data_IF_173648749449
#
_entry.id   IF_173648749449
#
_cell.length_a   1.000
_cell.length_b   1.000
_cell.length_c   1.000
_cell.angle_alpha   90.00
_cell.angle_beta   90.00
_cell.angle_gamma   90.00
#
_symmetry.space_group_name_H-M   'P 1'
#
loop_
_entity.id
_entity.type
_entity.pdbx_description
1 polymer ?
#
# COMPACT_ATOMS: atom_id res chain seq x y z
N UNK A 1 -19.33 -17.62 -13.21
CA UNK A 1 -18.94 -17.22 -12.53
C UNK A 1 -18.89 -18.44 -11.46
N UNK A 2 -17.71 -18.26 -10.49
CA UNK A 2 -17.37 -19.25 -9.28
C UNK A 2 -17.75 -19.26 -8.65
N UNK A 3 -18.66 -20.36 -7.67
CA UNK A 3 -19.17 -20.09 -6.38
C UNK A 3 -18.19 -20.30 -5.18
N UNK A 4 -17.69 -19.03 -4.53
CA UNK A 4 -16.86 -19.12 -3.43
C UNK A 4 -16.64 -20.03 -2.43
N UNK A 5 -18.03 -20.68 -2.07
CA UNK A 5 -18.51 -21.54 -1.08
C UNK A 5 -18.06 -23.39 -1.38
N UNK A 6 -17.66 -23.64 -2.64
CA UNK A 6 -17.72 -24.63 -3.22
C UNK A 6 -16.37 -25.02 -4.10
N UNK A 7 -15.71 -24.21 -4.27
CA UNK A 7 -14.94 -24.17 -5.27
C UNK A 7 -12.99 -24.58 -3.92
N UNK A 8 -12.40 -25.37 -4.51
CA UNK A 8 -11.17 -25.18 -4.07
C UNK A 8 -10.19 -24.12 -3.28
N UNK A 9 -10.04 -24.22 -2.51
CA UNK A 9 -9.24 -23.33 -1.83
C UNK A 9 -7.98 -21.71 -2.86
N UNK A 10 -7.55 -23.03 -3.41
CA UNK A 10 -6.29 -22.66 -4.17
C UNK A 10 -6.97 -21.73 -5.00
N UNK A 11 -7.98 -22.39 -6.34
CA UNK A 11 -8.61 -21.41 -6.34
C UNK A 11 -9.67 -19.48 -6.15
N UNK A 12 -10.15 -19.99 -5.12
CA UNK A 12 -10.53 -19.11 -4.10
C UNK A 12 -9.88 -18.33 -4.09
N UNK A 13 -8.15 -18.18 -3.49
CA UNK A 13 -7.39 -17.40 -3.50
C UNK A 13 -6.44 -16.71 -4.52
N UNK A 14 -6.58 -17.63 -5.62
CA UNK A 14 -6.29 -17.58 -6.98
C UNK A 14 -7.27 -16.01 -7.82
N UNK A 15 -8.43 -16.61 -7.10
CA UNK A 15 -9.34 -15.44 -7.56
C UNK A 15 -9.64 -14.53 -7.26
N UNK A 16 -9.46 -14.26 -6.04
CA UNK A 16 -9.04 -12.97 -4.96
C UNK A 16 -7.98 -12.14 -5.07
N UNK A 17 -7.17 -13.03 -5.91
CA UNK A 17 -6.10 -12.09 -6.42
C UNK A 17 -6.02 -11.56 -7.63
N UNK A 18 -6.95 -12.02 -8.68
CA UNK A 18 -6.95 -11.76 -10.12
C UNK A 18 -7.99 -10.41 -9.90
N UNK A 19 -9.34 -10.69 -8.72
CA UNK A 19 -10.34 -9.82 -8.82
C UNK A 19 -9.53 -7.96 -8.15
N UNK A 20 -9.50 -8.42 -7.03
CA UNK A 20 -8.85 -7.43 -6.13
C UNK A 20 -7.44 -7.15 -6.37
N UNK A 21 -6.88 -7.67 -7.29
CA UNK A 21 -5.60 -7.27 -7.50
C UNK A 21 -4.33 -7.15 -6.20
N UNK A 22 -4.99 -8.15 -5.50
CA UNK A 22 -4.06 -8.01 -3.84
C UNK A 22 -3.11 -8.91 -3.58
N UNK A 23 -1.88 -8.65 -3.65
CA UNK A 23 -0.55 -8.82 -3.07
C UNK A 23 -0.57 -9.94 -2.27
N UNK A 24 0.23 -11.21 -2.22
CA UNK A 24 0.72 -12.03 -1.38
C UNK A 24 0.37 -11.55 -0.11
N UNK A 25 1.24 -10.32 0.35
CA UNK A 25 1.10 -9.69 1.44
C UNK A 25 0.08 -9.64 1.75
N UNK A 26 -0.79 -8.37 1.49
CA UNK A 26 -1.73 -7.92 1.38
C UNK A 26 -2.93 -9.14 2.00
N UNK A 27 -2.80 -10.12 1.39
CA UNK A 27 -4.15 -11.04 1.59
C UNK A 27 -2.79 -11.65 2.97
N UNK A 28 -1.52 -11.90 3.24
CA UNK A 28 -1.21 -12.55 4.22
C UNK A 28 -1.42 -11.38 5.76
N UNK A 29 -1.37 -9.94 5.31
CA UNK A 29 -1.87 -9.47 6.27
C UNK A 29 -3.45 -8.79 7.37
N UNK A 30 -4.24 -9.33 5.83
CA UNK A 30 -5.43 -9.69 5.98
C UNK A 30 -5.65 -10.55 6.60
N UNK A 31 -5.42 -11.63 6.38
CA UNK A 31 -5.76 -12.72 7.24
C UNK A 31 -5.01 -13.29 8.91
N UNK A 32 -3.84 -12.59 8.62
CA UNK A 32 -3.10 -12.32 10.03
C UNK A 32 -2.13 -13.09 10.11
N UNK A 33 -1.68 -13.39 9.09
CA UNK A 33 -1.37 -15.53 8.78
C UNK A 33 0.38 -14.46 8.19
N UNK A 34 1.56 -15.55 7.84
CA UNK A 34 2.69 -15.11 6.92
C UNK A 34 2.36 -15.35 5.33
N UNK A 35 2.90 -14.35 4.43
CA UNK A 35 2.85 -14.81 3.00
C UNK A 35 3.00 -15.98 2.95
N UNK A 36 4.27 -16.80 3.61
CA UNK A 36 4.53 -18.21 3.43
C UNK A 36 2.83 -19.34 3.56
N UNK A 37 2.30 -19.03 4.20
CA UNK A 37 0.99 -19.70 3.80
C UNK A 37 -0.48 -19.42 2.51
N UNK A 38 -0.12 -17.98 2.60
CA UNK A 38 -0.97 -17.68 1.05
C UNK A 38 -0.33 -18.50 0.37
N UNK A 39 1.33 -18.72 -0.16
CA UNK A 39 1.64 -19.58 -0.95
C UNK A 39 1.22 -20.65 -1.16
N UNK A 40 0.84 -21.55 0.38
CA UNK A 40 0.64 -22.69 0.39
C UNK A 40 -0.97 -23.42 0.07
N UNK A 41 -1.46 -22.08 0.06
CA UNK A 41 -2.73 -21.72 -0.23
C UNK A 41 -3.06 -21.93 -1.67
N UNK A 42 -2.12 -20.83 -2.01
CA UNK A 42 -2.50 -20.92 -3.93
C UNK A 42 -2.09 -22.18 -4.38
N UNK A 43 -0.59 -22.67 -3.70
CA UNK A 43 -0.32 -24.17 -4.62
C UNK A 43 -1.01 -25.09 -3.99
N UNK A 44 -2.27 -24.95 -3.46
CA UNK A 44 -3.16 -26.18 -2.73
C UNK A 44 -2.99 -27.30 -1.81
N UNK A 45 -1.44 -26.81 -1.72
CA UNK A 45 -1.02 -27.59 -0.49
C UNK A 45 -0.86 -27.56 1.09
N UNK A 46 -1.86 -26.47 0.96
CA UNK A 46 -2.95 -26.00 2.30
C UNK A 46 -4.34 -26.56 2.44
N UNK A 47 -4.72 -27.26 3.00
CA UNK A 47 -6.37 -28.18 2.85
C UNK A 47 -6.88 -27.83 3.94
N UNK A 48 -6.61 -26.19 4.17
CA UNK A 48 -7.07 -26.06 5.79
C UNK A 48 -8.52 -25.71 5.91
N UNK A 49 -9.72 -26.03 6.12
CA UNK A 49 -10.79 -25.37 5.67
C UNK A 49 -11.26 -24.51 6.50
N UNK A 50 -10.66 -23.78 7.77
CA UNK A 50 -10.55 -23.12 8.25
C UNK A 50 -10.25 -21.48 7.98
N UNK A 51 -9.78 -21.44 6.38
CA UNK A 51 -9.53 -20.29 5.76
C UNK A 51 -10.53 -20.25 4.60
N UNK A 52 -11.74 -20.75 4.36
CA UNK A 52 -12.82 -20.54 3.49
C UNK A 52 -13.53 -19.54 3.73
N UNK A 53 -13.62 -18.98 5.26
CA UNK A 53 -14.68 -17.79 5.31
C UNK A 53 -14.04 -17.09 5.46
N UNK A 54 -12.69 -16.38 5.70
CA UNK A 54 -11.60 -15.04 5.29
C UNK A 54 -11.56 -15.27 3.71
N UNK A 55 -11.37 -16.45 2.93
CA UNK A 55 -11.05 -16.32 2.02
C UNK A 55 -12.34 -15.80 1.12
N UNK A 56 -13.70 -16.47 1.66
CA UNK A 56 -15.04 -16.21 0.53
C UNK A 56 -15.33 -14.61 1.14
N UNK A 57 -14.28 -14.12 2.67
CA UNK A 57 -15.07 -12.74 2.43
C UNK A 57 -13.54 -11.68 1.67
N UNK A 58 -13.09 -12.34 1.68
CA UNK A 58 -11.60 -11.32 0.76
C UNK A 58 -12.50 -11.61 -0.84
N UNK A 59 -13.30 -12.46 -1.27
CA UNK A 59 -13.88 -12.92 -2.53
C UNK A 59 -14.62 -11.62 -2.57
N UNK A 60 -15.53 -11.55 -2.14
CA UNK A 60 -16.62 -10.52 -2.38
C UNK A 60 -16.77 -9.31 -1.61
N UNK A 61 -16.09 -8.73 -0.62
CA UNK A 61 -15.48 -7.65 0.32
C UNK A 61 -14.36 -6.88 0.10
N UNK A 62 -13.40 -8.06 -0.47
CA UNK A 62 -11.74 -7.46 -0.69
C UNK A 62 -11.18 -7.18 0.83
N UNK A 63 -11.90 -7.70 1.94
CA UNK A 63 -11.59 -7.66 3.53
C UNK A 63 -12.18 -8.87 4.19
N UNK A 64 -11.22 -8.93 5.04
CA UNK A 64 -11.37 -9.89 6.08
C UNK A 64 -11.99 -9.51 7.52
N UNK A 65 -13.30 -9.99 7.78
CA UNK A 65 -13.81 -9.62 9.16
C UNK A 65 -13.50 -10.61 10.05
N UNK A 66 -13.22 -11.77 9.94
CA UNK A 66 -13.85 -13.40 10.31
C UNK A 66 -12.18 -13.45 9.99
N UNK A 67 -11.22 -14.06 11.17
CA UNK A 67 -10.12 -14.27 11.27
C UNK A 67 -10.46 -16.17 10.93
N UNK A 68 -9.29 -16.82 10.61
CA UNK A 68 -9.15 -18.36 10.85
C UNK A 68 -8.88 -18.73 12.30
N UNK A 69 -9.73 -19.50 12.72
CA UNK A 69 -9.28 -20.06 14.37
C UNK A 69 -8.13 -20.58 14.60
N UNK A 70 -7.36 -20.17 15.58
CA UNK A 70 -6.12 -20.79 16.07
C UNK A 70 -6.16 -22.34 16.45
N UNK A 71 -5.34 -23.40 15.98
CA UNK A 71 -5.13 -24.71 16.01
C UNK A 71 -5.12 -24.73 17.81
N UNK A 72 -6.05 -25.51 18.27
CA UNK A 72 -6.09 -26.10 19.95
C UNK A 72 -5.15 -27.66 20.34
N UNK A 73 -5.13 -27.51 21.30
CA UNK A 73 -4.50 -28.88 21.96
C UNK A 73 -5.90 -29.76 22.26
N UNK A 74 -5.52 -31.20 23.07
CA UNK A 74 -6.80 -31.71 23.47
C UNK A 74 -7.39 -30.92 24.75
N UNK A 75 -6.84 -30.26 25.87
CA UNK A 75 -6.82 -29.33 27.24
C UNK A 75 -7.52 -28.22 26.26
N UNK A 76 -7.68 -27.93 25.41
CA UNK A 76 -8.15 -26.71 24.58
C UNK A 76 -7.49 -25.22 24.60
N UNK A 77 -6.02 -25.34 25.23
CA UNK A 77 -5.21 -24.55 25.14
C UNK A 77 -4.97 -24.42 23.41
N UNK A 78 -4.00 -22.94 23.37
CA UNK A 78 -3.50 -22.68 21.82
C UNK A 78 -2.67 -23.60 21.52
N UNK A 79 -1.99 -24.22 20.33
CA UNK A 79 -1.15 -24.90 20.07
C UNK A 79 -0.12 -24.04 19.88
N UNK A 80 1.30 -24.98 20.42
CA UNK A 80 2.54 -23.73 20.53
C UNK A 80 3.12 -23.88 19.24
N UNK A 81 3.79 -22.91 18.67
CA UNK A 81 4.70 -22.89 17.49
C UNK A 81 5.74 -23.36 17.66
N UNK A 82 6.57 -24.55 17.13
CA UNK A 82 7.54 -24.82 17.53
C UNK A 82 8.95 -24.53 17.04
N UNK A 83 9.54 -23.69 17.61
CA UNK A 83 10.62 -23.24 16.76
C UNK A 83 12.00 -24.36 16.14
N UNK A 84 12.67 -24.06 15.50
CA UNK A 84 13.20 -24.77 14.36
C UNK A 84 13.99 -25.67 15.27
N UNK A 85 14.55 -26.31 14.59
CA UNK A 85 15.52 -27.83 15.34
C UNK A 85 16.63 -27.18 15.39
N UNK A 86 17.40 -27.42 16.88
CA UNK A 86 18.92 -27.01 16.96
C UNK A 86 18.21 -24.97 16.56
N UNK A 87 17.24 -24.57 16.71
CA UNK A 87 17.40 -23.22 17.25
C UNK A 87 17.55 -22.44 18.51
N UNK A 88 17.94 -21.50 18.83
CA UNK A 88 18.18 -20.86 20.19
C UNK A 88 16.42 -20.46 20.76
N UNK A 89 15.83 -20.26 19.82
CA UNK A 89 14.91 -19.42 20.19
C UNK A 89 13.91 -20.06 20.32
N UNK A 90 13.21 -19.72 21.77
CA UNK A 90 12.24 -20.49 22.45
C UNK A 90 10.77 -20.72 21.51
N UNK A 91 10.28 -22.00 21.84
CA UNK A 91 8.95 -22.25 21.14
C UNK A 91 7.91 -21.15 21.29
N UNK A 92 7.15 -20.36 21.08
CA UNK A 92 5.83 -19.45 21.17
C UNK A 92 4.34 -20.11 21.45
N UNK A 93 3.76 -19.69 22.25
CA UNK A 93 2.32 -19.77 22.14
C UNK A 93 1.97 -18.38 21.18
N UNK A 94 1.14 -18.76 19.99
CA UNK A 94 0.67 -17.26 19.50
C UNK A 94 -0.52 -16.55 20.06
N UNK A 95 -0.30 -15.40 20.43
CA UNK A 95 -2.08 -14.89 20.57
C UNK A 95 -3.54 -15.27 20.17
N UNK A 96 -3.94 -15.81 21.16
CA UNK A 96 -5.49 -16.20 20.78
C UNK A 96 -6.41 -14.75 19.56
N UNK A 97 -6.59 -15.01 18.76
CA UNK A 97 -7.66 -14.06 18.57
C UNK A 97 -9.09 -14.13 18.19
N UNK A 98 -9.42 -15.54 19.08
CA UNK A 98 -10.70 -15.90 18.77
C UNK A 98 -11.50 -15.90 17.26
N UNK A 99 -10.61 -15.75 16.46
CA UNK A 99 -11.92 -15.80 14.96
C UNK A 99 -11.51 -14.44 15.07
N UNK A 100 -11.95 -12.91 15.67
CA UNK A 100 -11.78 -11.57 15.21
C UNK A 100 -10.41 -10.82 15.12
N UNK A 101 -10.12 -10.16 14.05
CA UNK A 101 -9.21 -9.95 14.13
C UNK A 101 -8.50 -8.48 15.33
N UNK A 102 -7.12 -9.16 15.36
CA UNK A 102 -6.71 -8.14 16.49
C UNK A 102 -6.56 -6.62 16.60
N UNK A 103 -7.16 -6.17 17.75
CA UNK A 103 -6.79 -4.72 17.54
C UNK A 103 -5.46 -4.15 17.68
N UNK A 104 -5.14 -3.72 16.87
CA UNK A 104 -2.82 -3.55 17.42
C UNK A 104 -3.16 -2.08 17.91
N UNK A 105 -2.61 -2.19 19.17
CA UNK A 105 -2.63 -1.05 20.26
C UNK A 105 -2.04 0.49 19.60
N UNK A 106 -2.84 1.26 19.92
CA UNK A 106 -2.80 2.29 19.32
C UNK A 106 -1.65 3.38 20.20
N UNK A 107 -0.41 2.87 19.72
CA UNK A 107 0.59 3.59 19.37
C UNK A 107 0.44 4.92 18.86
N UNK A 108 0.93 6.20 19.13
CA UNK A 108 0.63 7.93 18.76
C UNK A 108 1.27 7.31 17.11
N UNK A 109 0.60 6.27 16.22
CA UNK A 109 0.95 5.75 15.51
C UNK A 109 0.69 6.02 13.93
N UNK A 110 1.51 6.50 13.19
CA UNK A 110 1.17 6.18 11.84
C UNK A 110 0.01 5.65 11.23
N UNK A 111 -1.02 5.95 10.38
CA UNK A 111 -2.09 5.04 10.65
C UNK A 111 -2.41 5.48 8.80
N UNK A 112 -1.88 3.87 8.20
CA UNK A 112 -2.09 4.04 6.63
C UNK A 112 -4.00 3.33 6.87
N UNK A 113 -4.43 4.21 6.08
CA UNK A 113 -5.88 3.95 5.97
C UNK A 113 -6.13 3.43 5.01
N UNK A 114 -7.03 2.10 4.71
CA UNK A 114 -7.17 1.14 3.69
C UNK A 114 -7.93 2.27 2.46
N UNK A 115 -7.10 1.78 0.89
CA UNK A 115 -7.18 2.78 0.23
C UNK A 115 -8.93 2.86 -0.23
N UNK A 116 -9.62 3.87 -0.38
CA UNK A 116 -11.26 3.94 -1.19
C UNK A 116 -11.00 3.38 -2.14
N UNK A 117 -11.93 2.90 -3.21
CA UNK A 117 -12.15 2.71 -4.41
C UNK A 117 -13.20 3.85 -4.41
N UNK A 118 -12.77 4.68 -5.78
CA UNK A 118 -13.50 5.53 -6.46
C UNK A 118 -14.59 4.79 -7.59
N UNK A 119 -15.30 5.65 -8.47
CA UNK A 119 -15.56 5.12 -9.92
C UNK A 119 -14.47 4.95 -10.83
N UNK A 120 -14.52 4.23 -11.52
CA UNK A 120 -13.58 4.21 -12.69
C UNK A 120 -12.34 3.72 -12.27
N UNK A 121 -12.43 2.77 -11.53
CA UNK A 121 -10.63 1.70 -10.76
C UNK A 121 -10.03 3.05 -9.81
N UNK A 122 -10.48 4.32 -9.99
CA UNK A 122 -10.06 5.41 -9.15
C UNK A 122 -9.52 4.93 -7.60
N UNK A 123 -8.41 5.30 -7.18
CA UNK A 123 -8.01 4.71 -5.69
C UNK A 123 -7.83 6.28 -5.01
N UNK A 124 -8.26 6.19 -3.57
CA UNK A 124 -8.01 7.41 -2.66
C UNK A 124 -7.36 6.58 -1.59
N UNK A 125 -5.96 7.02 -1.39
CA UNK A 125 -5.01 6.76 -0.58
C UNK A 125 -4.78 7.70 0.72
N UNK A 126 -4.59 7.46 1.70
CA UNK A 126 -4.77 8.66 3.26
C UNK A 126 -3.74 7.94 4.06
N UNK A 127 -3.10 8.63 4.38
CA UNK A 127 -1.81 8.31 5.65
C UNK A 127 -1.38 9.34 6.46
N UNK A 128 -1.74 9.40 7.42
CA UNK A 128 -1.68 10.41 8.60
C UNK A 128 -0.19 9.66 9.68
N UNK A 129 0.28 10.71 9.28
CA UNK A 129 1.64 10.41 10.05
C UNK A 129 1.72 11.26 11.58
N UNK A 130 2.68 10.82 12.53
CA UNK A 130 3.29 11.51 13.78
C UNK A 130 3.88 13.09 13.21
N UNK A 131 3.86 14.28 14.29
CA UNK A 131 4.29 15.35 13.79
C UNK A 131 6.21 15.22 14.52
N UNK A 132 6.51 14.45 15.02
CA UNK A 132 7.97 13.54 15.91
C UNK A 132 8.76 13.45 14.68
N UNK A 133 9.78 14.67 14.65
CA UNK A 133 10.87 14.33 13.41
C UNK A 133 11.74 12.74 13.19
N UNK A 134 11.79 12.79 14.20
CA UNK A 134 12.25 11.41 14.19
C UNK A 134 11.94 9.55 14.43
N UNK A 135 10.52 10.22 14.38
CA UNK A 135 9.15 8.86 14.96
C UNK A 135 9.39 7.74 13.61
N UNK A 136 9.76 6.60 14.39
CA UNK A 136 9.27 5.56 13.30
C UNK A 136 7.91 5.41 12.79
N UNK A 137 6.73 5.98 13.34
CA UNK A 137 5.81 6.14 12.39
C UNK A 137 6.39 7.13 11.25
N UNK A 138 7.18 8.15 11.01
CA UNK A 138 7.18 9.29 10.07
C UNK A 138 7.40 8.19 8.97
N UNK A 139 9.14 7.12 9.22
CA UNK A 139 9.87 6.54 8.01
C UNK A 139 8.73 5.58 7.74
N UNK A 140 7.78 5.20 7.91
CA UNK A 140 6.97 3.89 8.24
C UNK A 140 5.83 4.76 7.18
N UNK A 141 5.71 5.88 7.25
CA UNK A 141 4.08 6.79 6.61
C UNK A 141 4.93 6.74 5.12
N UNK A 142 5.96 7.49 5.29
CA UNK A 142 6.79 8.04 3.81
C UNK A 142 7.04 6.35 2.57
N UNK A 143 7.43 5.36 3.49
CA UNK A 143 7.36 3.95 3.26
C UNK A 143 5.81 3.46 2.36
N UNK A 144 5.06 3.84 3.19
CA UNK A 144 3.06 3.39 3.02
C UNK A 144 2.77 4.48 1.73
N UNK A 145 3.09 5.15 1.53
CA UNK A 145 3.45 6.34 0.21
C UNK A 145 3.62 5.77 -0.77
N UNK A 146 5.45 5.71 -0.52
CA UNK A 146 5.81 4.61 -1.97
C UNK A 146 5.26 3.67 -1.90
N UNK A 147 4.84 2.41 -1.29
CA UNK A 147 4.67 1.51 -1.42
C UNK A 147 3.33 1.75 -2.01
N UNK A 148 1.98 2.62 -2.03
CA UNK A 148 1.00 2.80 -2.35
C UNK A 148 1.85 3.47 -3.94
N UNK A 149 2.57 4.23 -4.14
CA UNK A 149 2.70 4.58 -5.23
C UNK A 149 3.14 3.26 -6.77
N UNK A 150 4.25 2.63 -6.09
CA UNK A 150 4.36 1.15 -6.72
C UNK A 150 2.96 0.42 -6.73
N UNK A 151 2.29 0.41 -5.85
CA UNK A 151 0.96 -0.06 -5.90
C UNK A 151 -0.17 0.13 -7.37
N UNK A 152 0.11 1.72 -7.71
CA UNK A 152 -0.64 2.53 -8.68
C UNK A 152 0.33 2.23 -10.05
N UNK A 153 1.28 2.08 -10.20
CA UNK A 153 2.34 2.24 -10.83
C UNK A 153 2.24 -0.13 -11.65
N UNK A 154 1.97 -0.79 -10.53
CA UNK A 154 1.94 -1.72 -11.38
C UNK A 154 0.52 -2.19 -11.64
N UNK A 155 -0.82 -1.17 -11.37
CA UNK A 155 -1.98 -1.16 -12.44
C UNK A 155 -1.78 -0.32 -13.40
N UNK A 156 -0.42 0.47 -13.93
CA UNK A 156 -0.34 0.72 -15.07
C UNK A 156 -0.54 0.11 -16.69
N UNK A 157 -0.45 -1.77 -16.20
CA UNK A 157 0.08 -2.55 -17.05
C UNK A 157 -1.20 -2.00 -18.50
N UNK A 158 -2.34 -1.68 -18.35
CA UNK A 158 -3.32 -1.73 -19.21
C UNK A 158 -3.60 -0.17 -19.51
N UNK A 159 -3.71 0.90 -18.45
CA UNK A 159 -4.23 1.98 -18.65
C UNK A 159 -3.17 3.01 -18.40
N UNK A 160 -2.30 3.74 -18.52
CA UNK A 160 -1.33 4.63 -17.89
C UNK A 160 -2.86 5.40 -16.26
N UNK A 161 -1.63 5.36 -15.10
CA UNK A 161 -2.35 5.94 -14.17
C UNK A 161 -1.97 7.30 -14.00
N UNK A 162 -2.14 8.12 -13.08
CA UNK A 162 -1.94 9.67 -13.26
C UNK A 162 -2.47 9.50 -11.55
N UNK A 163 -1.49 10.45 -10.85
CA UNK A 163 -1.55 10.72 -9.09
C UNK A 163 -1.79 12.32 -9.00
N UNK A 164 -2.62 12.61 -7.84
CA UNK A 164 -2.63 13.56 -7.38
C UNK A 164 -2.46 13.64 -6.29
N UNK A 165 -1.54 14.64 -5.84
CA UNK A 165 -1.48 14.40 -3.90
C UNK A 165 -2.01 16.07 -3.16
N UNK A 166 -2.48 15.52 -2.46
CA UNK A 166 -2.88 16.55 -1.36
C UNK A 166 -2.00 16.49 0.11
N UNK A 167 -1.12 16.98 1.02
CA UNK A 167 -0.18 17.13 1.87
C UNK A 167 -0.72 18.24 2.69
N UNK A 168 -1.47 17.10 3.80
CA UNK A 168 -1.12 18.44 4.98
C UNK A 168 0.20 18.87 6.06
N UNK A 169 0.51 20.29 6.13
CA UNK A 169 1.45 20.33 6.96
C UNK A 169 0.71 21.23 7.98
N UNK A 170 1.61 20.71 8.95
CA UNK A 170 1.61 21.13 10.48
C UNK A 170 2.77 22.57 10.89
N UNK A 171 2.49 23.34 11.28
CA UNK A 171 3.25 24.50 11.90
C UNK A 171 3.48 23.98 13.28
N UNK A 172 4.59 24.93 13.76
CA UNK A 172 4.80 24.55 15.07
C UNK A 172 4.23 24.77 16.07
N UNK A 173 2.96 25.97 15.53
CA UNK A 173 2.39 26.75 15.88
C UNK A 173 0.79 26.30 16.19
N UNK A 174 0.90 24.42 15.89
CA UNK A 174 -0.49 23.57 15.56
C UNK A 174 -1.35 24.11 14.62
N UNK A 175 -1.24 25.50 13.46
CA UNK A 175 -2.00 25.07 12.51
C UNK A 175 -1.74 24.32 11.37
N UNK A 176 -2.54 23.90 10.60
CA UNK A 176 -2.82 22.97 9.51
C UNK A 176 -3.13 23.52 8.06
N UNK A 177 -2.46 23.47 6.89
CA UNK A 177 -2.35 23.54 5.32
C UNK A 177 -2.43 22.30 5.14
N UNK A 178 -3.09 22.60 3.69
CA UNK A 178 -3.28 21.63 2.71
C UNK A 178 -3.00 22.00 1.70
N UNK A 179 -2.04 21.49 1.03
CA UNK A 179 -1.27 22.13 0.06
C UNK A 179 -1.12 20.77 -1.02
N UNK A 180 -1.20 21.50 -2.39
CA UNK A 180 -1.27 20.24 -3.60
C UNK A 180 0.06 20.45 -3.56
N UNK A 181 0.09 18.97 -3.88
CA UNK A 181 1.52 18.55 -4.78
C UNK A 181 1.26 18.14 -6.23
N UNK A 182 1.58 19.15 -6.79
CA UNK A 182 1.73 18.90 -8.62
C UNK A 182 0.47 20.11 -9.44
N UNK A 183 0.46 19.74 -10.52
CA UNK A 183 0.22 20.51 -11.76
C UNK A 183 -1.75 19.95 -11.48
N UNK A 184 -2.84 20.79 -12.34
CA UNK A 184 -3.97 20.27 -12.46
C UNK A 184 -4.25 19.09 -12.92
N UNK A 185 -4.01 18.21 -13.76
CA UNK A 185 -3.60 17.60 -14.22
C UNK A 185 -3.15 15.71 -13.65
N UNK A 186 -2.32 16.19 -12.08
CA UNK A 186 -1.35 15.32 -11.79
C UNK A 186 -0.36 14.87 -12.52
N UNK A 187 0.31 13.76 -11.93
CA UNK A 187 1.70 13.64 -12.40
C UNK A 187 1.54 11.90 -13.02
N UNK A 188 2.40 11.92 -13.96
CA UNK A 188 2.22 10.51 -13.85
C UNK A 188 2.66 9.34 -12.76
N UNK A 189 2.48 8.29 -12.34
CA UNK A 189 2.89 7.44 -11.20
C UNK A 189 4.28 7.06 -11.59
N UNK A 190 4.69 6.61 -12.87
CA UNK A 190 6.14 6.39 -13.09
C UNK A 190 6.99 7.12 -13.22
N UNK A 191 6.30 8.44 -13.50
CA UNK A 191 7.73 9.83 -13.69
C UNK A 191 8.14 10.02 -12.09
N UNK A 192 6.60 9.64 -10.94
CA UNK A 192 7.34 10.24 -9.69
C UNK A 192 8.30 9.15 -9.20
N UNK A 193 8.17 7.66 -9.33
CA UNK A 193 9.04 6.80 -9.09
C UNK A 193 10.25 7.01 -10.30
N UNK A 194 10.58 7.57 -10.94
CA UNK A 194 11.62 7.96 -11.90
C UNK A 194 12.60 8.99 -10.95
N UNK A 195 11.83 10.06 -10.52
CA UNK A 195 12.06 11.02 -10.27
C UNK A 195 12.71 11.11 -8.80
N UNK A 196 11.68 9.97 -8.07
CA UNK A 196 11.89 9.80 -6.42
C UNK A 196 13.73 9.04 -6.44
N UNK A 197 13.66 8.00 -7.55
CA UNK A 197 14.78 7.09 -7.76
C UNK A 197 16.17 7.88 -7.91
N UNK A 198 16.29 8.47 -9.23
CA UNK A 198 17.05 9.51 -10.06
C UNK A 198 17.94 10.47 -9.30
N UNK A 199 16.74 11.75 -9.11
CA UNK A 199 17.29 13.10 -8.08
C UNK A 199 16.71 12.70 -6.87
N UNK A 200 16.34 12.34 -6.15
CA UNK A 200 16.20 12.27 -4.68
C UNK A 200 16.56 10.92 -3.76
N UNK A 201 17.39 10.24 -4.71
CA UNK A 201 18.17 9.49 -4.02
C UNK A 201 17.24 8.08 -3.31
N UNK A 202 16.12 8.06 -3.86
CA UNK A 202 15.24 6.94 -3.43
C UNK A 202 14.25 7.72 -2.30
N UNK A 203 14.73 8.55 -1.62
CA UNK A 203 13.54 9.23 -0.77
C UNK A 203 12.28 9.79 -1.34
N UNK A 204 11.10 9.33 -0.75
CA UNK A 204 10.07 10.11 -1.26
C UNK A 204 9.99 10.99 -0.79
N UNK A 205 10.09 11.38 0.76
CA UNK A 205 9.99 13.01 1.36
C UNK A 205 11.00 13.86 1.27
N UNK A 206 12.25 13.72 0.41
CA UNK A 206 12.80 14.85 0.00
C UNK A 206 12.32 15.29 -1.40
N UNK A 207 11.59 14.36 -2.05
CA UNK A 207 10.86 14.52 -3.68
C UNK A 207 9.95 15.69 -3.09
N UNK A 208 8.94 15.26 -2.11
CA UNK A 208 7.54 15.54 -1.98
C UNK A 208 8.07 16.93 -0.95
N UNK A 209 9.02 17.02 0.05
CA UNK A 209 9.46 18.59 0.06
C UNK A 209 10.00 18.99 -0.98
N UNK A 210 10.83 18.90 -2.02
CA UNK A 210 11.40 19.61 -3.10
C UNK A 210 10.42 20.67 -3.58
N UNK A 211 9.30 19.22 -3.86
CA UNK A 211 7.68 19.96 -4.87
C UNK A 211 6.99 20.96 -4.33
N UNK A 212 6.88 20.80 -2.89
CA UNK A 212 6.51 21.68 -1.96
C UNK A 212 7.29 23.29 -1.45
N UNK A 213 8.65 22.97 -2.11
CA UNK A 213 9.22 24.05 -1.84
C UNK A 213 8.96 24.65 -3.13
N UNK A 214 9.25 24.11 -4.30
CA UNK A 214 9.04 24.80 -5.60
C UNK A 214 8.08 25.56 -6.10
N UNK A 215 6.51 25.58 -4.59
CA UNK A 215 5.48 25.66 -5.11
C UNK A 215 5.24 27.00 -4.15
N UNK A 216 5.64 26.48 -2.90
CA UNK A 216 4.94 27.44 -1.93
C UNK A 216 6.43 27.75 -0.95
N UNK A 217 7.17 29.31 -1.34
CA UNK A 217 8.38 29.31 -0.59
C UNK A 217 7.81 29.44 0.61
N UNK A 218 8.72 29.40 1.50
CA UNK A 218 8.34 29.10 3.06
C UNK A 218 7.45 28.44 4.16
N UNK A 219 7.08 27.40 3.51
CA UNK A 219 6.42 26.11 4.31
C UNK A 219 7.06 25.19 5.51
N UNK A 220 7.89 25.69 6.12
CA UNK A 220 8.22 25.61 7.45
C UNK A 220 7.74 24.48 8.15
N UNK A 221 6.54 23.76 8.01
CA UNK A 221 5.85 23.02 8.72
C UNK A 221 6.10 21.66 8.40
N UNK A 222 5.93 20.72 8.95
CA UNK A 222 5.73 19.52 9.27
C UNK A 222 4.69 18.85 8.33
N UNK A 223 5.10 17.76 7.45
CA UNK A 223 3.80 17.01 6.87
C UNK A 223 3.16 15.95 7.56
N UNK A 224 2.27 15.83 8.30
CA UNK A 224 1.58 15.16 9.02
C UNK A 224 0.51 14.28 8.49
N UNK A 225 -0.11 14.92 6.95
CA UNK A 225 -0.77 13.71 6.39
C UNK A 225 -0.83 13.99 5.07
N UNK A 226 -0.45 12.40 4.32
CA UNK A 226 -0.54 12.43 2.67
C UNK A 226 -1.73 11.54 2.30
N UNK A 227 -2.29 12.66 1.51
CA UNK A 227 -3.85 12.10 1.05
C UNK A 227 -3.44 12.39 -1.11
N UNK A 228 -3.53 10.84 -1.68
CA UNK A 228 -3.22 10.72 -3.10
C UNK A 228 -4.42 9.94 -3.65
N UNK A 229 -4.53 10.59 -4.80
CA UNK A 229 -5.50 9.85 -5.57
C UNK A 229 -5.13 9.40 -7.28
N UNK A 230 -5.22 8.67 -7.51
CA UNK A 230 -4.69 7.27 -7.96
C UNK A 230 -5.95 7.58 -9.38
N UNK A 231 -5.81 7.93 -10.54
CA UNK A 231 -7.18 8.36 -11.85
C UNK A 231 -6.27 8.19 -13.13
N UNK A 232 -7.02 7.63 -13.85
CA UNK A 232 -6.48 7.14 -15.99
C UNK A 232 -6.23 8.14 -16.51
N UNK A 233 -5.37 8.08 -16.71
CA UNK A 233 -4.66 9.42 -18.11
C UNK A 233 -5.66 8.81 -19.39
N UNK A 234 -6.41 10.46 -19.32
CA UNK A 234 -7.48 10.15 -20.91
C UNK A 234 -6.33 10.26 -21.79
N UNK A 235 -5.24 10.29 -22.05
CA UNK A 235 -4.38 10.53 -23.34
C UNK A 235 -4.31 8.68 -23.87
N UNK A 236 -4.29 8.75 -25.36
CA UNK A 236 -4.01 7.52 -25.84
C UNK A 236 -2.12 6.46 -25.54
N UNK A 237 -2.26 5.83 -25.69
CA UNK A 237 -0.61 5.05 -25.24
C UNK A 237 0.25 5.67 -26.51
N UNK A 238 -0.58 5.98 -27.89
CA UNK A 238 0.56 6.10 -28.80
C UNK A 238 1.06 7.62 -28.62
N UNK A 239 0.17 8.77 -28.21
CA UNK A 239 0.41 10.10 -27.58
C UNK A 239 1.88 9.89 -26.66
N UNK A 240 1.82 8.80 -25.52
CA UNK A 240 3.14 8.64 -25.10
C UNK A 240 3.94 7.95 -25.98
N UNK A 241 4.03 7.44 -26.92
CA UNK A 241 5.48 7.05 -27.53
C UNK A 241 6.04 8.04 -28.48
N UNK A 242 4.69 8.69 -28.86
CA UNK A 242 5.67 9.82 -29.70
C UNK A 242 6.29 11.10 -28.97
N UNK A 243 5.54 11.57 -27.61
CA UNK A 243 6.64 12.25 -26.74
C UNK A 243 7.68 11.36 -26.10
N UNK A 244 7.77 9.77 -25.84
CA UNK A 244 8.83 9.09 -25.26
C UNK A 244 9.61 9.51 -26.48
N UNK A 245 9.64 9.75 -27.73
CA UNK A 245 10.49 9.49 -28.87
C UNK A 245 11.00 10.91 -28.85
N UNK A 246 10.06 11.99 -29.35
CA UNK A 246 10.53 13.25 -28.94
C UNK A 246 11.14 13.88 -28.05
N UNK A 247 11.39 13.02 -26.98
CA UNK A 247 12.19 13.72 -25.42
C UNK A 247 11.13 14.78 -24.81
N UNK A 248 10.41 14.93 -25.41
CA UNK A 248 9.16 16.08 -24.42
C UNK A 248 8.57 15.68 -23.48
N UNK A 249 8.29 13.84 -22.99
CA UNK A 249 8.27 13.89 -21.81
C UNK A 249 8.32 14.24 -20.57
N UNK A 250 9.64 15.20 -20.77
CA UNK A 250 10.36 15.18 -19.60
C UNK A 250 10.09 15.95 -18.41
N UNK A 251 9.31 15.77 -17.51
CA UNK A 251 9.22 16.45 -16.40
C UNK A 251 9.96 18.11 -16.35
N UNK A 252 8.98 19.14 -15.38
CA UNK A 252 9.46 20.30 -15.41
C UNK A 252 10.57 20.60 -15.24
N UNK A 253 11.86 19.93 -14.62
CA UNK A 253 13.35 20.09 -14.19
C UNK A 253 14.16 20.02 -15.31
N UNK A 254 13.84 19.27 -16.62
CA UNK A 254 14.46 19.29 -17.63
C UNK A 254 15.04 20.05 -18.75
N UNK A 255 13.84 21.05 -18.31
CA UNK A 255 14.01 22.34 -19.12
C UNK A 255 14.83 23.28 -18.38
N UNK A 256 15.37 23.04 -17.40
CA UNK A 256 16.44 23.40 -16.23
C UNK A 256 17.46 23.14 -16.62
N UNK A 257 17.70 21.69 -17.26
CA UNK A 257 19.27 21.59 -17.16
C UNK A 257 20.05 22.14 -18.42
N UNK A 258 20.53 22.99 -17.76
CA UNK A 258 21.93 23.79 -18.87
C UNK A 258 22.93 22.17 -19.42
N UNK A 259 22.32 22.20 -20.76
CA UNK A 259 23.46 21.86 -21.51
C UNK A 259 25.09 21.55 -20.92
N UNK A 260 25.50 20.88 -20.60
CA UNK A 260 27.11 20.47 -20.06
C UNK A 260 27.61 20.31 -21.32
#
# INVERSE_FOLDING_TARGET
MMDPQKAPLSQLFAYVKQVHGLSNKKIAEQLGRSETLVRKLLAGTCKNEAYRIPGTELAETGQVQHQAPRRRRKDGKLARVRAPRGSKKKSVVPSDTRGTPVPKPRRSAFIHHKPVEGADGNRFYMIDMPMGKKTKGRVSGFKAAMDDLHDVTRRQAHTDKRVNMNVTVQNADGTRHQLRVGSKRGFHASDVLADVKDQHKGSFESWLMHQLQAVYDGSAGRIVQIQMVSFDAVRSKEERKAQDQAGTRRGFWSQFRKRR
#
